data_IF_731764762908
#
_entry.id   IF_731764762908
#
_cell.length_a   1.000
_cell.length_b   1.000
_cell.length_c   1.000
_cell.angle_alpha   90.00
_cell.angle_beta   90.00
_cell.angle_gamma   90.00
#
_symmetry.space_group_name_H-M   'P 1'
#
loop_
_entity.id
_entity.type
_entity.pdbx_description
1 polymer ?
#
# COMPACT_ATOMS: atom_id res chain seq x y z
N UNK A 1 -23.46 -4.18 -12.12
CA UNK A 1 -22.89 -2.83 -11.40
C UNK A 1 -22.05 -2.56 -10.92
N UNK A 2 -21.74 -1.40 -11.54
CA UNK A 2 -20.42 -0.69 -12.02
C UNK A 2 -21.13 0.20 -10.31
N UNK A 3 -19.92 0.52 -9.61
CA UNK A 3 -19.78 1.19 -8.62
C UNK A 3 -19.41 2.38 -8.79
N UNK A 4 -19.75 3.09 -8.92
CA UNK A 4 -19.25 4.21 -9.05
C UNK A 4 -19.31 5.02 -8.08
N UNK A 5 -17.44 4.75 -7.45
CA UNK A 5 -17.25 5.41 -6.27
C UNK A 5 -16.98 6.77 -7.14
N UNK A 6 -17.77 7.96 -6.50
CA UNK A 6 -17.97 9.34 -7.10
C UNK A 6 -16.02 9.17 -7.38
N UNK A 7 -15.89 9.80 -8.58
CA UNK A 7 -14.44 10.46 -8.59
C UNK A 7 -13.73 11.20 -7.59
N UNK A 8 -14.47 12.27 -7.19
CA UNK A 8 -14.14 12.99 -6.23
C UNK A 8 -13.83 12.50 -4.78
N UNK A 9 -14.39 11.63 -4.18
CA UNK A 9 -14.35 10.72 -3.11
C UNK A 9 -12.86 10.04 -3.25
N UNK A 10 -12.89 9.42 -4.17
CA UNK A 10 -11.44 8.57 -4.56
C UNK A 10 -10.00 9.20 -4.36
N UNK A 11 -10.32 10.30 -5.11
CA UNK A 11 -9.22 11.65 -5.57
C UNK A 11 -8.85 12.18 -4.09
N UNK A 12 -10.09 12.39 -2.90
CA UNK A 12 -10.07 12.83 -1.58
C UNK A 12 -9.04 11.89 -1.05
N UNK A 13 -9.33 11.02 -1.02
CA UNK A 13 -8.87 10.01 -0.20
C UNK A 13 -7.38 9.54 -0.64
N UNK A 14 -7.28 9.52 -2.16
CA UNK A 14 -5.58 9.32 -2.73
C UNK A 14 -4.77 10.38 -2.18
N UNK A 15 -5.29 11.67 -2.35
CA UNK A 15 -4.74 12.78 -1.60
C UNK A 15 -4.00 12.43 -0.25
N UNK A 16 -4.99 11.97 0.43
CA UNK A 16 -4.68 12.12 2.05
C UNK A 16 -3.39 11.05 1.84
N UNK A 17 -3.39 9.63 1.17
CA UNK A 17 -2.79 9.01 1.47
C UNK A 17 -0.97 9.64 0.60
N UNK A 18 -1.70 10.13 -0.53
CA UNK A 18 -0.23 10.51 -1.11
C UNK A 18 0.22 11.31 -0.20
N UNK A 19 -0.27 11.98 0.82
CA UNK A 19 0.06 13.51 1.91
C UNK A 19 0.60 12.78 3.20
N UNK A 20 0.32 11.51 3.34
CA UNK A 20 1.18 10.44 4.38
C UNK A 20 2.70 10.48 3.95
N UNK A 21 2.69 9.98 2.75
CA UNK A 21 4.44 9.63 1.97
C UNK A 21 4.95 10.25 1.77
N UNK A 22 4.47 11.98 1.58
CA UNK A 22 5.05 12.72 0.59
C UNK A 22 6.38 13.17 1.25
N UNK A 23 6.13 13.67 2.90
CA UNK A 23 6.99 13.56 3.66
C UNK A 23 8.32 13.28 3.64
N UNK A 24 8.44 11.75 2.28
CA UNK A 24 9.49 10.93 2.96
C UNK A 24 9.76 10.90 1.45
N UNK A 25 9.29 11.53 0.37
CA UNK A 25 9.80 11.61 -0.90
C UNK A 25 9.93 12.79 -1.45
N UNK A 26 11.85 12.64 -1.49
CA UNK A 26 12.09 14.00 -1.91
C UNK A 26 11.49 14.19 -3.55
N UNK A 27 11.74 15.76 -4.04
CA UNK A 27 11.74 15.87 -5.21
C UNK A 27 12.63 15.40 -6.10
N UNK A 28 12.02 14.77 -7.39
CA UNK A 28 12.74 13.77 -8.50
C UNK A 28 13.01 12.28 -8.31
N UNK A 29 12.87 11.95 -6.41
CA UNK A 29 12.65 10.60 -5.87
C UNK A 29 11.97 9.70 -6.68
N UNK A 30 12.94 8.99 -7.61
CA UNK A 30 12.44 7.36 -8.27
C UNK A 30 11.45 6.66 -7.14
N UNK A 31 9.96 6.33 -7.45
CA UNK A 31 9.17 5.77 -6.53
C UNK A 31 8.19 4.58 -7.18
N UNK A 32 8.39 3.33 -6.60
CA UNK A 32 7.40 2.44 -7.21
C UNK A 32 6.37 2.29 -6.29
N UNK A 33 4.95 2.14 -6.75
CA UNK A 33 3.92 2.04 -6.29
C UNK A 33 3.25 0.19 -6.52
N UNK A 34 3.65 -0.26 -5.73
CA UNK A 34 3.26 -1.75 -5.46
C UNK A 34 1.77 -1.77 -5.44
N UNK A 35 0.55 -2.65 -6.04
CA UNK A 35 -0.54 -2.83 -5.66
C UNK A 35 -1.33 -1.27 -6.15
N UNK A 36 -1.09 -0.48 -7.10
CA UNK A 36 -1.25 0.69 -7.74
C UNK A 36 -2.68 1.00 -7.96
N UNK A 37 -3.12 -0.34 -8.09
CA UNK A 37 -5.21 0.02 -8.13
C UNK A 37 -5.59 1.15 -9.08
N UNK A 38 -6.16 1.58 -8.77
CA UNK A 38 -6.62 3.35 -9.72
C UNK A 38 -5.70 4.08 -10.17
N UNK A 39 -4.15 4.25 -9.69
CA UNK A 39 -3.04 4.95 -9.48
C UNK A 39 -3.56 6.15 -9.29
N UNK A 40 -4.00 6.55 -8.80
CA UNK A 40 -4.92 7.90 -8.12
C UNK A 40 -3.61 8.64 -7.11
N UNK A 41 -2.74 8.13 -6.20
CA UNK A 41 -1.88 7.85 -5.24
C UNK A 41 -0.57 8.48 -5.92
N UNK A 42 -0.36 7.59 -7.03
CA UNK A 42 1.07 7.59 -7.70
C UNK A 42 0.81 9.15 -8.61
N UNK A 43 -0.37 9.30 -9.21
CA UNK A 43 -0.50 11.16 -9.92
C UNK A 43 -0.18 11.63 -9.01
N UNK A 44 -0.57 11.90 -7.63
CA UNK A 44 -0.63 12.93 -6.57
C UNK A 44 0.85 13.18 -6.46
N UNK A 45 1.75 11.93 -6.38
CA UNK A 45 3.34 12.08 -6.13
C UNK A 45 4.20 12.50 -7.07
N UNK A 46 3.51 11.88 -8.62
CA UNK A 46 3.95 12.55 -9.55
C UNK A 46 3.97 13.88 -9.64
N UNK A 47 2.83 14.61 -9.63
CA UNK A 47 2.39 15.83 -9.65
C UNK A 47 3.08 16.91 -8.32
N UNK A 48 3.75 16.32 -8.01
CA UNK A 48 4.64 17.16 -6.41
C UNK A 48 6.20 16.90 -6.95
N UNK A 49 6.40 16.42 -8.20
CA UNK A 49 8.10 15.83 -9.06
C UNK A 49 8.69 14.45 -8.93
N UNK A 50 7.84 13.67 -8.67
CA UNK A 50 8.52 12.44 -8.11
C UNK A 50 8.26 11.50 -9.33
N UNK A 51 9.51 10.80 -9.47
CA UNK A 51 9.59 9.78 -11.13
C UNK A 51 8.97 8.68 -10.15
N UNK A 52 7.34 8.32 -11.08
CA UNK A 52 6.39 6.83 -10.52
C UNK A 52 6.53 6.37 -11.48
N UNK A 53 6.68 4.74 -11.30
CA UNK A 53 6.32 3.77 -11.69
C UNK A 53 5.68 2.90 -11.09
N UNK A 54 3.86 2.38 -11.58
CA UNK A 54 3.48 1.71 -11.04
C UNK A 54 3.23 0.20 -11.59
N UNK A 55 3.09 -0.56 -10.08
CA UNK A 55 3.06 -2.27 -10.59
C UNK A 55 1.98 -2.54 -10.16
N UNK A 56 0.91 -3.57 -10.34
CA UNK A 56 0.00 -4.47 -9.83
C UNK A 56 -0.46 -5.98 -10.27
N UNK A 57 -0.94 -6.82 -9.70
CA UNK A 57 -1.36 -7.78 -10.46
C UNK A 57 -2.29 -7.73 -11.37
N UNK A 58 -3.09 -6.79 -11.79
CA UNK A 58 -4.05 -6.83 -12.73
C UNK A 58 -3.81 -5.15 -12.83
N UNK A 59 -4.22 -4.67 -14.37
CA UNK A 59 -4.27 -3.32 -15.11
C UNK A 59 -5.76 -2.91 -14.50
N UNK A 60 -6.12 -2.56 -13.39
CA UNK A 60 -7.40 -1.54 -13.04
C UNK A 60 -7.20 -0.19 -12.89
N UNK A 61 -5.91 0.47 -13.34
CA UNK A 61 -5.61 2.03 -13.89
C UNK A 61 -6.64 2.85 -14.41
N UNK A 62 -7.12 3.82 -13.47
CA UNK A 62 -7.57 5.21 -13.97
C UNK A 62 -6.57 5.86 -14.47
N UNK A 63 -5.35 6.54 -14.30
CA UNK A 63 -4.26 7.02 -14.34
C UNK A 63 -3.47 6.60 -15.44
N UNK A 64 -3.50 6.64 -17.07
CA UNK A 64 -2.77 5.69 -17.85
C UNK A 64 -1.20 6.64 -18.41
N UNK A 65 -1.54 8.14 -17.77
CA UNK A 65 -0.53 8.48 -18.37
C UNK A 65 1.52 8.19 -17.33
N UNK A 66 1.18 6.99 -16.54
CA UNK A 66 1.84 6.88 -15.28
C UNK A 66 2.30 5.68 -16.32
N UNK A 67 4.00 5.22 -16.51
CA UNK A 67 4.73 3.81 -16.73
C UNK A 67 3.60 2.73 -15.56
N UNK A 68 3.63 1.91 -16.22
CA UNK A 68 3.27 0.77 -15.61
C UNK A 68 3.96 -0.74 -16.27
N UNK A 69 4.35 -1.74 -14.74
CA UNK A 69 4.14 -3.35 -15.60
C UNK A 69 3.29 -3.59 -14.71
N UNK A 70 2.85 -5.18 -15.40
CA UNK A 70 2.28 -6.28 -14.45
C UNK A 70 3.06 -6.83 -13.79
N UNK A 71 2.89 -7.39 -12.71
CA UNK A 71 3.45 -8.66 -12.19
C UNK A 71 3.12 -9.85 -11.42
N UNK A 72 3.40 -10.70 -11.22
CA UNK A 72 2.87 -12.12 -10.91
C UNK A 72 2.14 -11.84 -9.37
N UNK A 73 2.19 -11.16 -8.77
CA UNK A 73 2.33 -11.05 -7.07
C UNK A 73 3.28 -11.77 -6.42
N UNK A 74 4.36 -12.53 -6.98
CA UNK A 74 5.70 -12.39 -5.98
C UNK A 74 7.09 -12.23 -6.40
N UNK A 75 7.23 -12.17 -7.19
CA UNK A 75 8.30 -11.16 -8.26
C UNK A 75 8.14 -10.41 -8.76
N UNK A 76 8.83 -8.93 -8.23
CA UNK A 76 8.69 -7.68 -8.82
C UNK A 76 9.55 -7.67 -10.26
N UNK A 77 9.44 -7.20 -11.09
CA UNK A 77 9.93 -7.14 -12.89
C UNK A 77 10.82 -6.08 -12.63
N UNK A 78 11.52 -5.80 -11.34
CA UNK A 78 12.61 -4.43 -11.50
C UNK A 78 14.03 -4.67 -10.74
N UNK A 79 15.09 -4.95 -11.49
CA UNK A 79 16.09 -4.49 -10.65
C UNK A 79 16.16 -4.32 -9.22
N UNK A 80 17.61 -4.73 -8.53
CA UNK A 80 17.73 -4.58 -7.43
C UNK A 80 17.66 -3.08 -7.05
N UNK A 81 17.66 -2.59 -5.91
CA UNK A 81 17.95 -1.06 -5.62
C UNK A 81 17.41 -0.13 -6.63
N UNK A 82 16.40 -0.49 -7.56
CA UNK A 82 15.90 0.37 -8.41
C UNK A 82 15.66 2.01 -7.93
N UNK A 83 14.67 1.60 -7.09
CA UNK A 83 13.59 2.98 -6.76
C UNK A 83 14.11 3.28 -5.14
N UNK A 84 13.99 5.01 -5.11
CA UNK A 84 14.71 5.36 -4.17
C UNK A 84 13.51 5.23 -2.59
N UNK A 85 11.79 4.63 -3.58
CA UNK A 85 11.08 4.54 -2.34
C UNK A 85 10.04 3.33 -2.95
N UNK A 86 9.98 2.53 -2.40
CA UNK A 86 9.07 1.84 -2.59
C UNK A 86 7.71 1.67 -1.54
N UNK A 87 6.57 2.15 -2.23
CA UNK A 87 5.35 2.09 -1.04
C UNK A 87 4.07 1.27 -1.84
N UNK A 88 3.70 0.58 -0.53
CA UNK A 88 2.41 -0.61 -0.31
C UNK A 88 1.24 0.06 -0.15
N UNK A 89 0.55 0.61 -0.67
CA UNK A 89 -0.66 1.51 0.26
C UNK A 89 -2.58 0.51 0.14
N UNK A 90 -2.77 -0.17 1.14
CA UNK A 90 -3.51 -0.66 1.24
C UNK A 90 -3.69 -2.21 0.45
N UNK A 91 -2.17 -3.03 0.40
CA UNK A 91 -1.58 -3.74 -0.36
C UNK A 91 -1.93 -5.22 0.36
N UNK A 92 -0.98 -5.11 1.47
CA UNK A 92 -0.18 -6.46 1.76
C UNK A 92 -1.70 -7.41 2.81
N UNK A 93 -2.92 -6.62 3.06
CA UNK A 93 -4.18 -7.39 4.13
C UNK A 93 -4.94 -8.28 2.47
N UNK A 94 -4.40 -8.13 1.40
CA UNK A 94 -4.86 -9.03 0.48
C UNK A 94 -4.28 -9.79 -0.02
N UNK A 95 -2.96 -9.80 0.11
CA UNK A 95 -1.50 -10.75 0.10
C UNK A 95 -1.81 -12.00 0.93
N UNK A 96 -2.17 -13.40 0.73
CA UNK A 96 -2.42 -14.93 1.49
C UNK A 96 -0.82 -14.32 2.82
N UNK A 97 -1.42 -15.11 3.94
CA UNK A 97 0.00 -14.72 4.98
C UNK A 97 1.43 -14.85 4.98
N UNK A 98 1.14 -16.29 4.20
CA UNK A 98 2.61 -17.12 3.95
C UNK A 98 3.34 -15.93 2.51
N UNK A 99 2.55 -15.27 1.36
CA UNK A 99 3.32 -14.23 0.79
C UNK A 99 3.21 -13.23 1.35
N UNK A 100 3.08 -12.53 2.64
CA UNK A 100 3.12 -11.37 3.09
C UNK A 100 5.07 -10.86 3.07
N UNK A 101 5.58 -11.80 3.81
CA UNK A 101 7.16 -11.85 3.68
C UNK A 101 7.74 -11.58 2.43
N UNK A 102 7.42 -13.04 1.36
CA UNK A 102 8.46 -12.74 0.47
C UNK A 102 8.44 -11.49 -0.09
N UNK A 103 6.82 -11.14 -0.61
CA UNK A 103 6.19 -9.64 -1.22
C UNK A 103 6.77 -8.66 -0.40
N UNK A 104 7.53 -8.53 0.91
CA UNK A 104 8.23 -7.51 1.55
C UNK A 104 9.93 -7.88 1.25
N UNK A 105 10.19 -8.84 1.08
CA UNK A 105 11.72 -8.94 0.89
C UNK A 105 11.92 -8.11 -0.83
N UNK A 106 10.96 -8.65 -1.97
CA UNK A 106 10.83 -8.27 -3.28
C UNK A 106 10.99 -6.90 -2.93
N UNK A 107 9.97 -6.15 -2.53
CA UNK A 107 9.99 -4.92 -2.50
C UNK A 107 11.29 -4.46 -1.67
N UNK A 108 11.55 -4.88 -0.68
CA UNK A 108 13.07 -4.76 -0.31
C UNK A 108 14.10 -4.41 -1.21
N UNK A 109 13.63 -5.55 -1.74
CA UNK A 109 14.94 -5.84 -2.77
C UNK A 109 15.75 -4.47 -3.68
N UNK A 110 14.24 -4.50 -4.66
CA UNK A 110 13.88 -3.26 -5.39
C UNK A 110 13.95 -1.72 -4.86
N UNK A 111 13.88 -1.64 -3.35
CA UNK A 111 13.84 -0.04 -3.51
C UNK A 111 15.75 0.09 -2.77
N UNK A 112 16.31 1.23 -2.86
CA UNK A 112 17.40 1.59 -2.28
C UNK A 112 17.76 1.80 -0.63
N UNK A 113 16.33 2.37 -0.33
CA UNK A 113 16.71 2.73 1.28
C UNK A 113 15.23 2.70 1.66
N UNK A 114 14.05 2.64 1.49
CA UNK A 114 12.79 2.90 2.26
C UNK A 114 11.88 2.65 1.44
N UNK A 115 11.06 1.94 2.50
CA UNK A 115 9.42 1.38 1.90
C UNK A 115 8.90 2.16 3.04
N UNK A 116 7.84 2.60 2.38
CA UNK A 116 6.61 2.97 2.78
C UNK A 116 5.16 2.02 2.56
N UNK A 117 4.58 1.68 4.59
CA UNK A 117 3.37 0.99 3.87
C UNK A 117 2.53 1.76 5.00
N UNK A 118 1.13 1.57 4.04
CA UNK A 118 -0.56 2.60 4.88
C UNK A 118 -0.98 1.13 4.77
N UNK A 119 -1.58 0.69 5.54
CA UNK A 119 -2.39 -0.73 6.17
C UNK A 119 -3.05 -0.41 7.30
N UNK A 120 -4.60 -0.90 6.65
CA UNK A 120 -6.15 -1.59 7.89
C UNK A 120 -5.15 -2.28 8.73
N UNK A 121 -5.06 -1.73 10.23
CA UNK A 121 -4.63 -2.15 11.05
C UNK A 121 -5.47 -2.42 12.48
N UNK A 122 -6.45 -3.69 12.55
CA UNK A 122 -7.50 -3.63 13.45
C UNK A 122 -6.52 -3.72 15.20
N UNK A 123 -7.36 -2.73 15.53
CA UNK A 123 -7.06 -2.61 17.16
C UNK A 123 -7.70 -3.76 18.14
N UNK A 124 -9.13 -4.13 17.91
CA UNK A 124 -9.69 -4.57 18.18
C UNK A 124 -10.68 -5.76 18.01
N UNK A 125 -11.85 -6.72 18.55
CA UNK A 125 -12.69 -7.80 17.83
C UNK A 125 -13.65 -6.91 16.88
N UNK A 126 -14.14 -5.37 17.14
CA UNK A 126 -14.75 -4.50 16.31
C UNK A 126 -14.25 -4.61 15.01
N UNK A 127 -12.79 -3.84 15.57
CA UNK A 127 -12.24 -3.78 14.14
C UNK A 127 -11.88 -4.47 13.27
N UNK A 128 -11.38 -5.89 13.54
CA UNK A 128 -11.38 -6.99 13.30
C UNK A 128 -12.57 -7.75 12.01
N UNK A 129 -13.80 -7.59 12.55
CA UNK A 129 -15.08 -7.51 12.27
C UNK A 129 -15.48 -6.84 11.00
N UNK A 130 -15.16 -5.75 11.29
CA UNK A 130 -15.62 -4.63 10.52
C UNK A 130 -14.34 -4.49 8.69
N UNK A 131 -13.22 -5.04 9.46
CA UNK A 131 -12.29 -4.76 7.90
C UNK A 131 -12.72 -6.62 7.44
N UNK A 132 -13.03 -7.91 7.94
CA UNK A 132 -13.26 -8.58 7.73
C UNK A 132 -14.90 -8.77 6.22
N UNK A 133 -15.76 -7.99 7.20
CA UNK A 133 -16.71 -7.97 5.97
C UNK A 133 -16.68 -7.29 4.94
N UNK A 134 -15.56 -5.70 5.10
CA UNK A 134 -15.04 -4.86 3.77
C UNK A 134 -14.37 -5.61 2.96
N UNK A 135 -13.66 -7.00 4.02
CA UNK A 135 -12.62 -7.51 2.69
C UNK A 135 -13.62 -8.57 2.06
N UNK A 136 -14.48 -9.37 2.38
CA UNK A 136 -15.62 -10.28 2.02
C UNK A 136 -16.31 -8.91 0.74
N UNK A 137 -16.74 -7.86 0.84
CA UNK A 137 -17.37 -7.48 -0.29
C UNK A 137 -16.70 -6.70 -1.27
N UNK A 138 -15.11 -6.66 -0.66
CA UNK A 138 -13.83 -6.31 -2.16
C UNK A 138 -13.59 -7.78 -2.56
N UNK A 139 -13.31 -8.73 -1.98
CA UNK A 139 -13.51 -10.06 -3.03
C UNK A 139 -14.38 -10.41 -3.75
N UNK A 140 -15.69 -10.50 -3.23
CA UNK A 140 -16.66 -10.34 -4.25
C UNK A 140 -17.02 -9.57 -5.38
N UNK A 141 -16.26 -8.63 -5.66
CA UNK A 141 -16.20 -7.27 -6.62
C UNK A 141 -15.03 -8.08 -7.21
N UNK A 142 -13.70 -8.26 -7.12
CA UNK A 142 -12.61 -8.79 -7.68
C UNK A 142 -12.47 -10.09 -8.58
N UNK A 143 -13.28 -10.79 -8.16
CA UNK A 143 -13.33 -12.19 -8.72
C UNK A 143 -12.08 -12.86 -7.60
N UNK A 144 -11.79 -12.37 -6.57
CA UNK A 144 -10.58 -12.85 -6.22
C UNK A 144 -10.67 -14.16 -4.33
N UNK A 145 -10.32 -15.28 -5.08
CA UNK A 145 -10.69 -16.05 -4.02
C UNK A 145 -9.32 -15.55 -2.46
N UNK A 146 -8.70 -14.80 -2.46
CA UNK A 146 -7.52 -14.48 -1.38
C UNK A 146 -7.99 -14.29 -0.15
N UNK A 147 -7.56 -14.50 0.91
CA UNK A 147 -7.90 -14.53 2.01
C UNK A 147 -7.33 -13.48 2.72
N UNK A 148 -8.32 -12.27 3.04
CA UNK A 148 -7.75 -11.37 3.82
C UNK A 148 -7.13 -11.65 4.90
N UNK A 149 -5.90 -10.92 5.09
CA UNK A 149 -5.15 -11.45 6.32
C UNK A 149 -5.30 -9.87 6.80
N UNK A 150 -5.50 -9.44 8.18
CA UNK A 150 -5.48 -7.78 8.70
C UNK A 150 -4.70 -8.18 10.08
N UNK A 151 -3.09 -8.18 10.07
CA UNK A 151 -2.50 -7.50 10.99
C UNK A 151 -2.46 -6.22 12.03
N UNK A 152 -2.58 -6.52 13.23
CA UNK A 152 -2.25 -4.96 14.44
C UNK A 152 -0.87 -4.82 14.04
N UNK A 153 -0.83 -3.43 14.74
CA UNK A 153 0.52 -2.70 13.85
C UNK A 153 1.42 -3.25 14.58
N UNK A 154 1.29 -4.36 15.64
CA UNK A 154 2.52 -5.07 16.52
C UNK A 154 2.57 -5.91 15.28
N UNK A 155 1.74 -6.65 15.08
CA UNK A 155 2.27 -7.86 14.26
C UNK A 155 3.04 -7.44 12.88
N UNK A 156 2.51 -6.32 12.31
CA UNK A 156 3.26 -5.37 11.03
C UNK A 156 4.74 -5.20 11.96
N UNK A 157 4.34 -4.31 12.57
CA UNK A 157 6.26 -4.54 13.61
C UNK A 157 6.88 -5.15 13.73
N UNK A 158 6.13 -7.06 14.30
CA UNK A 158 7.11 -7.89 14.33
C UNK A 158 7.38 -8.33 13.13
N UNK A 159 6.71 -8.62 12.07
CA UNK A 159 7.18 -8.83 10.93
C UNK A 159 8.44 -8.00 9.85
N UNK A 160 8.33 -6.74 10.10
CA UNK A 160 9.42 -5.66 9.71
C UNK A 160 10.79 -6.22 10.28
N UNK A 161 10.56 -6.12 11.64
CA UNK A 161 11.75 -6.73 12.48
C UNK A 161 12.52 -8.39 12.06
N UNK A 162 11.50 -8.52 12.24
CA UNK A 162 11.80 -10.18 11.55
C UNK A 162 12.60 -10.35 9.91
N UNK A 163 12.26 -9.36 9.19
CA UNK A 163 12.95 -9.47 7.88
C UNK A 163 14.12 -8.07 7.98
N UNK A 164 14.92 -8.16 9.25
CA UNK A 164 15.60 -7.05 9.47
C UNK A 164 15.41 -5.35 8.44
N UNK A 165 14.26 -5.42 8.61
CA UNK A 165 13.63 -4.08 8.22
C UNK A 165 13.67 -2.90 9.22
N UNK A 166 14.28 -2.04 9.40
CA UNK A 166 14.13 -0.60 10.79
C UNK A 166 13.11 -0.02 10.63
N UNK A 167 12.09 0.40 11.35
CA UNK A 167 11.00 0.80 11.82
C UNK A 167 11.14 2.37 12.21
N UNK A 168 11.40 3.26 11.26
CA UNK A 168 12.11 4.84 11.62
C UNK A 168 10.50 5.32 11.95
N UNK A 169 9.46 5.17 11.48
CA UNK A 169 8.07 5.81 11.65
C UNK A 169 7.27 4.67 12.06
N UNK A 170 6.56 5.04 12.77
CA UNK A 170 5.30 4.06 12.57
C UNK A 170 3.83 5.17 13.39
N UNK A 171 2.52 5.55 12.51
CA UNK A 171 1.67 6.53 13.46
C UNK A 171 0.37 5.89 12.96
N UNK A 172 -0.60 5.25 13.98
CA UNK A 172 -1.69 4.44 14.25
C UNK A 172 -2.63 5.91 13.68
N UNK A 173 -3.13 5.89 12.71
CA UNK A 173 -4.44 6.94 12.38
C UNK A 173 -5.48 6.39 12.82
N UNK A 174 -6.09 7.19 13.48
CA UNK A 174 -8.03 6.92 14.22
C UNK A 174 -8.83 5.86 12.86
N UNK A 175 -9.43 5.63 13.45
CA UNK A 175 -11.33 5.39 12.43
C UNK A 175 -11.44 6.87 11.94
N UNK A 176 -12.12 6.46 10.52
CA UNK A 176 -12.17 7.76 10.15
C UNK A 176 -11.24 8.44 10.02
N UNK A 177 -10.21 8.27 9.70
CA UNK A 177 -9.17 9.08 9.41
C UNK A 177 -9.28 9.48 7.69
N UNK A 178 -9.74 8.55 7.04
CA UNK A 178 -9.98 8.64 5.18
C UNK A 178 -11.19 9.33 4.99
N UNK A 179 -12.35 9.00 5.95
CA UNK A 179 -13.51 9.35 5.38
C UNK A 179 -14.82 8.85 6.43
N UNK A 180 -15.47 9.40 6.82
CA UNK A 180 -16.76 9.31 7.74
C UNK A 180 -17.00 7.70 7.68
N UNK A 181 -17.28 7.00 6.39
CA UNK A 181 -17.97 6.19 6.62
C UNK A 181 -17.03 4.80 6.43
N UNK A 182 -15.63 4.80 6.25
CA UNK A 182 -14.74 4.28 7.22
C UNK A 182 -13.97 4.35 7.92
N UNK A 183 -14.74 3.19 8.83
CA UNK A 183 -14.72 2.97 10.36
C UNK A 183 -13.49 2.34 10.43
N UNK A 184 -12.05 2.29 9.67
CA UNK A 184 -11.02 1.33 9.41
C UNK A 184 -9.62 1.55 9.81
N UNK A 185 -9.60 1.12 11.68
CA UNK A 185 -8.17 1.96 11.95
C UNK A 185 -6.77 1.79 11.00
N UNK A 186 -6.14 2.21 10.76
CA UNK A 186 -5.10 2.09 10.10
C UNK A 186 -3.72 2.50 10.42
N UNK A 187 -2.56 1.88 10.00
CA UNK A 187 -1.46 2.97 10.85
C UNK A 187 -0.34 3.01 9.42
N UNK A 188 0.32 3.56 9.52
CA UNK A 188 1.67 4.12 8.33
C UNK A 188 2.90 3.69 9.18
N UNK A 189 3.64 3.67 7.91
CA UNK A 189 4.88 2.93 8.81
C UNK A 189 5.64 3.35 7.56
N UNK A 190 7.17 4.14 7.88
CA UNK A 190 8.22 4.11 7.16
C UNK A 190 9.15 3.30 7.41
N UNK A 191 9.85 2.18 6.81
CA UNK A 191 10.83 1.44 7.18
C UNK A 191 12.22 1.72 6.56
N UNK A 192 13.12 1.42 6.59
CA UNK A 192 14.86 2.11 6.46
C UNK A 192 15.37 -0.19 6.14
N UNK A 193 15.99 -0.21 4.53
CA UNK A 193 16.63 -1.60 4.81
C UNK A 193 18.26 -0.93 5.58
N UNK A 194 18.40 -2.04 6.07
CA UNK A 194 19.51 -2.52 7.02
C UNK A 194 20.87 -1.93 5.86
N UNK A 195 21.59 -0.89 6.49
CA UNK A 195 23.00 -0.39 5.50
C UNK A 195 23.59 -1.63 4.94
#
# INVERSE_FOLDING_TARGET
MEIHYHSRVVRRESRHAAGLVAPFVEPSASVLDVGCGDGYVAAELAARGASVMLTDIVDLRRIRELPFRLFDGRHLPFEDRQFDVVMLNFVLHHVPNELKAPLLDEAARVSRRRLFILEDTPRNALDRFLNRRHGCHFRAKIGSSAAFGFFTTAEWEWLFRGRGLVVKYARALGRFCRAPWQPFARSAFLLELPA
#
